data_IF_133502538813
#
_entry.id   IF_133502538813
#
_cell.length_a   1.000
_cell.length_b   1.000
_cell.length_c   1.000
_cell.angle_alpha   90.00
_cell.angle_beta   90.00
_cell.angle_gamma   90.00
#
_symmetry.space_group_name_H-M   'P 1'
#
loop_
_entity.id
_entity.type
_entity.pdbx_description
1 polymer ?
#
# COMPACT_ATOMS: atom_id res chain seq x y z
N UNK A 1 -57.42 16.23 13.88
CA UNK A 1 -56.95 15.79 15.32
C UNK A 1 -57.39 14.52 16.62
N UNK A 2 -57.72 13.58 16.15
CA UNK A 2 -58.07 12.81 17.21
C UNK A 2 -57.01 12.51 18.20
N UNK A 3 -57.26 13.39 19.26
CA UNK A 3 -56.56 13.00 20.70
C UNK A 3 -56.95 11.87 21.08
N UNK A 4 -56.40 10.15 21.28
CA UNK A 4 -57.33 9.39 21.81
C UNK A 4 -56.76 9.56 22.91
N UNK A 5 -58.03 9.32 23.82
CA UNK A 5 -57.69 10.05 25.93
C UNK A 5 -57.38 8.62 25.87
N UNK A 6 -55.81 8.66 26.10
CA UNK A 6 -55.60 6.89 26.77
C UNK A 6 -55.14 7.55 28.34
N UNK A 7 -55.65 6.59 29.10
CA UNK A 7 -55.46 7.19 30.96
C UNK A 7 -54.10 6.70 30.83
N UNK A 8 -53.76 7.85 31.64
CA UNK A 8 -52.11 8.29 31.98
C UNK A 8 -51.38 7.39 32.15
N UNK A 9 -51.62 6.09 32.54
CA UNK A 9 -50.95 4.92 33.17
C UNK A 9 -50.44 3.93 31.92
N UNK A 10 -51.37 4.16 30.33
CA UNK A 10 -51.11 3.51 28.91
C UNK A 10 -50.26 4.58 27.91
N UNK A 11 -50.37 5.86 28.43
CA UNK A 11 -49.22 6.82 27.98
C UNK A 11 -47.85 7.13 28.44
N UNK A 12 -47.64 6.50 29.65
CA UNK A 12 -45.97 6.34 29.68
C UNK A 12 -45.97 4.72 29.18
N UNK A 13 -46.26 3.76 29.03
CA UNK A 13 -45.88 2.85 28.54
C UNK A 13 -45.81 2.77 26.78
N UNK A 14 -47.01 3.52 26.10
CA UNK A 14 -46.36 4.16 24.67
C UNK A 14 -45.00 4.87 24.85
N UNK A 15 -44.72 5.70 25.69
CA UNK A 15 -43.44 6.75 25.70
C UNK A 15 -42.23 5.69 26.00
N UNK A 16 -42.31 4.68 26.84
CA UNK A 16 -41.33 3.83 27.10
C UNK A 16 -41.07 3.10 25.63
N UNK A 17 -42.11 2.58 24.63
CA UNK A 17 -41.73 1.25 23.90
C UNK A 17 -41.50 2.66 22.77
N UNK A 18 -41.81 4.19 22.23
CA UNK A 18 -40.94 4.79 21.26
C UNK A 18 -39.99 5.39 21.42
N UNK A 19 -39.53 5.38 22.74
CA UNK A 19 -37.61 5.82 23.19
C UNK A 19 -37.35 4.33 22.57
N UNK A 20 -37.58 3.43 23.70
CA UNK A 20 -37.15 2.14 22.97
C UNK A 20 -36.78 1.76 21.65
N UNK A 21 -37.65 2.16 20.88
CA UNK A 21 -37.43 2.07 19.28
C UNK A 21 -36.86 2.56 18.29
N UNK A 22 -36.72 4.02 19.05
CA UNK A 22 -35.61 5.41 19.11
C UNK A 22 -34.41 4.71 19.37
N UNK A 23 -33.88 4.03 20.13
CA UNK A 23 -32.37 3.86 20.57
C UNK A 23 -31.90 2.27 19.74
N UNK A 24 -33.00 1.74 19.76
CA UNK A 24 -32.81 0.49 18.53
C UNK A 24 -32.78 1.04 17.35
N UNK A 25 -33.20 2.24 16.83
CA UNK A 25 -33.10 2.67 15.22
C UNK A 25 -31.56 3.48 15.41
N UNK A 26 -31.19 4.09 15.95
CA UNK A 26 -29.78 4.86 16.56
C UNK A 26 -28.59 3.55 16.55
N UNK A 27 -29.29 2.57 16.87
CA UNK A 27 -27.96 1.40 17.33
C UNK A 27 -27.96 0.86 16.00
N UNK A 28 -28.90 0.70 15.27
CA UNK A 28 -28.98 -0.39 13.82
C UNK A 28 -28.18 0.86 12.45
N UNK A 29 -28.46 2.06 12.71
CA UNK A 29 -27.88 3.11 11.69
C UNK A 29 -26.07 3.16 12.34
N UNK A 30 -25.69 2.89 13.78
CA UNK A 30 -24.40 2.80 14.21
C UNK A 30 -23.73 1.71 13.53
N UNK A 31 -24.48 0.30 13.44
CA UNK A 31 -24.09 -0.77 13.30
C UNK A 31 -23.82 -0.46 11.49
N UNK A 32 -24.53 -0.17 10.57
CA UNK A 32 -24.38 0.19 9.54
C UNK A 32 -22.97 0.84 9.47
N UNK A 33 -22.91 2.44 10.01
CA UNK A 33 -21.93 2.87 9.87
C UNK A 33 -20.29 2.79 10.38
N UNK A 34 -20.35 1.52 11.70
CA UNK A 34 -19.58 1.09 11.29
C UNK A 34 -19.32 -0.77 10.71
N UNK A 35 -20.16 -0.93 9.66
CA UNK A 35 -20.00 -2.28 8.84
C UNK A 35 -19.17 -1.71 7.55
N UNK A 36 -19.96 -0.39 7.50
CA UNK A 36 -19.09 0.41 6.40
C UNK A 36 -17.55 1.01 6.34
N UNK A 37 -17.25 1.41 8.04
CA UNK A 37 -15.91 1.49 8.59
C UNK A 37 -15.16 0.47 8.07
N UNK A 38 -15.47 -0.63 8.66
CA UNK A 38 -14.55 -2.10 8.52
C UNK A 38 -14.42 -2.47 7.65
N UNK A 39 -15.66 -2.37 6.21
CA UNK A 39 -15.33 -2.29 4.55
C UNK A 39 -14.15 -1.96 3.98
N UNK A 40 -14.23 -0.08 4.71
CA UNK A 40 -13.53 0.53 3.91
C UNK A 40 -12.18 0.13 4.77
N UNK A 41 -11.89 -0.04 5.89
CA UNK A 41 -10.54 -0.81 6.61
C UNK A 41 -9.97 -1.47 5.80
N UNK A 42 -11.06 -2.82 5.67
CA UNK A 42 -10.30 -4.00 5.10
C UNK A 42 -9.78 -3.99 3.28
N UNK A 43 -10.59 -2.95 2.57
CA UNK A 43 -9.84 -2.34 1.46
C UNK A 43 -8.46 -1.91 1.36
N UNK A 44 -8.84 -0.72 2.51
CA UNK A 44 -7.64 0.18 2.60
C UNK A 44 -6.59 -1.29 2.98
N UNK A 45 -6.13 -1.98 3.72
CA UNK A 45 -5.29 -3.14 4.22
C UNK A 45 -4.59 -3.71 3.20
N UNK A 46 -6.10 -3.77 2.21
CA UNK A 46 -5.47 -4.99 0.97
C UNK A 46 -4.74 -4.09 -0.29
N UNK A 47 -5.21 -2.68 -0.13
CA UNK A 47 -4.62 -2.12 -0.94
C UNK A 47 -3.41 -1.58 -0.38
N UNK A 48 -2.93 -1.37 0.84
CA UNK A 48 -1.68 -1.70 1.65
C UNK A 48 -0.74 -2.92 1.28
N UNK A 49 -1.67 -3.75 1.37
CA UNK A 49 -0.67 -5.15 0.98
C UNK A 49 0.08 -5.01 -0.57
N UNK A 50 -1.12 -4.70 -1.37
CA UNK A 50 -0.77 -4.70 -2.88
C UNK A 50 0.29 -3.66 -3.06
N UNK A 51 -0.03 -2.18 -2.95
CA UNK A 51 1.22 -1.41 -2.37
C UNK A 51 2.93 -2.14 -2.58
N UNK A 52 2.83 -2.57 -0.74
CA UNK A 52 3.60 -3.48 -0.43
C UNK A 52 4.65 -4.56 -1.62
N UNK A 53 3.72 -5.18 -2.17
CA UNK A 53 4.40 -6.21 -3.18
C UNK A 53 4.49 -5.09 -4.08
N UNK A 54 4.08 -4.09 -5.15
CA UNK A 54 4.51 -3.28 -5.82
C UNK A 54 5.59 -2.29 -5.32
N UNK A 55 5.97 -2.09 -4.24
CA UNK A 55 7.18 -1.65 -3.59
C UNK A 55 8.24 -2.66 -3.68
N UNK A 56 8.13 -3.77 -3.56
CA UNK A 56 9.08 -4.72 -3.31
C UNK A 56 9.55 -5.21 -4.76
N UNK A 57 8.77 -5.19 -5.88
CA UNK A 57 9.16 -5.78 -6.93
C UNK A 57 9.72 -4.42 -7.57
N UNK A 58 9.52 -3.13 -7.28
CA UNK A 58 10.31 -1.61 -7.86
C UNK A 58 11.45 -1.87 -7.24
N UNK A 59 11.60 -2.18 -5.66
CA UNK A 59 12.83 -2.16 -5.41
C UNK A 59 13.69 -3.48 -6.43
N UNK A 60 13.16 -4.62 -6.24
CA UNK A 60 14.18 -5.04 -7.28
C UNK A 60 14.56 -4.89 -8.64
N UNK A 61 13.83 -4.19 -9.12
CA UNK A 61 14.00 -3.68 -10.38
C UNK A 61 15.00 -2.89 -10.92
N UNK A 62 15.10 -1.78 -9.22
CA UNK A 62 15.79 -0.91 -9.55
C UNK A 62 17.19 -1.24 -9.00
N UNK A 63 17.24 -2.00 -8.66
CA UNK A 63 18.51 -2.93 -8.10
C UNK A 63 18.77 -3.62 -10.52
N UNK A 64 17.80 -4.47 -10.44
CA UNK A 64 18.50 -4.82 -11.76
C UNK A 64 18.43 -4.55 -12.89
N UNK A 65 17.81 -3.72 -13.43
CA UNK A 65 17.59 -3.11 -14.28
C UNK A 65 19.04 -2.38 -14.69
N UNK A 66 20.00 -1.57 -14.48
CA UNK A 66 21.60 -0.54 -14.58
C UNK A 66 22.03 -1.50 -14.43
N UNK A 67 22.37 -2.57 -13.71
CA UNK A 67 23.17 -3.73 -13.58
C UNK A 67 22.98 -4.54 -14.66
N UNK A 68 21.70 -5.11 -15.28
CA UNK A 68 21.39 -5.85 -16.53
C UNK A 68 21.88 -4.89 -17.46
N UNK A 69 21.36 -3.87 -17.70
CA UNK A 69 21.92 -2.65 -18.83
C UNK A 69 23.43 -2.93 -18.90
N UNK A 70 24.19 -2.80 -17.83
CA UNK A 70 25.60 -2.86 -17.80
C UNK A 70 25.93 -4.18 -18.65
N UNK A 71 25.63 -5.20 -17.85
CA UNK A 71 25.66 -6.67 -18.47
C UNK A 71 25.08 -6.94 -19.99
N UNK A 72 24.24 -6.17 -20.71
CA UNK A 72 23.81 -6.45 -21.85
C UNK A 72 24.96 -5.60 -22.37
N UNK A 73 25.39 -4.44 -22.17
CA UNK A 73 26.28 -3.77 -23.07
C UNK A 73 27.58 -4.30 -23.56
N UNK A 74 28.05 -5.00 -22.13
CA UNK A 74 29.39 -6.04 -22.27
C UNK A 74 29.12 -7.40 -22.95
N UNK A 75 27.72 -7.39 -22.86
CA UNK A 75 27.70 -9.02 -23.52
C UNK A 75 27.27 -8.95 -24.95
N UNK A 76 27.47 -7.27 -25.08
CA UNK A 76 27.25 -7.24 -27.08
C UNK A 76 28.42 -7.88 -27.57
N UNK A 77 28.49 -8.44 -28.73
CA UNK A 77 29.47 -9.08 -29.39
C UNK A 77 30.14 -7.61 -30.43
N UNK A 78 30.76 -6.79 -29.59
CA UNK A 78 31.51 -5.67 -29.90
C UNK A 78 32.76 -5.70 -30.33
N UNK A 79 32.91 -5.97 -31.79
CA UNK A 79 34.98 -6.58 -31.57
C UNK A 79 35.69 -5.31 -31.99
N UNK A 80 35.17 -4.13 -31.23
CA UNK A 80 36.18 -2.92 -31.60
C UNK A 80 35.67 -2.28 -29.89
N UNK A 81 35.65 -2.87 -28.83
CA UNK A 81 35.68 -1.97 -27.54
C UNK A 81 36.68 -1.76 -26.90
N UNK A 82 37.19 -0.61 -27.21
CA UNK A 82 38.76 -0.31 -26.71
C UNK A 82 38.79 -0.56 -25.10
N UNK A 83 38.22 -0.44 -24.55
CA UNK A 83 37.99 -0.67 -23.00
C UNK A 83 38.48 -2.80 -22.74
N UNK A 84 38.25 -3.60 -23.29
CA UNK A 84 38.28 -4.90 -23.73
C UNK A 84 40.13 -4.83 -23.77
N UNK A 85 40.21 -4.12 -24.64
CA UNK A 85 42.09 -4.40 -24.51
C UNK A 85 42.84 -4.06 -22.96
N UNK A 86 42.07 -3.48 -22.10
CA UNK A 86 42.80 -3.05 -20.83
C UNK A 86 42.23 -4.58 -19.77
N UNK A 87 43.82 -4.89 -19.21
CA UNK A 87 43.74 -6.15 -18.57
C UNK A 87 42.41 -5.87 -17.19
N UNK A 88 42.44 -5.17 -16.88
CA UNK A 88 41.78 -4.07 -15.76
C UNK A 88 40.38 -3.77 -16.32
N UNK A 89 39.69 -3.89 -17.48
CA UNK A 89 38.29 -3.69 -18.00
C UNK A 89 37.43 -4.34 -17.63
N UNK A 90 37.36 -5.65 -17.15
CA UNK A 90 36.24 -6.59 -16.54
C UNK A 90 36.17 -6.30 -15.19
N UNK A 91 37.04 -5.90 -14.43
CA UNK A 91 37.20 -5.82 -12.91
C UNK A 91 36.80 -4.25 -13.14
N UNK A 92 36.82 -3.51 -13.61
CA UNK A 92 36.67 -1.93 -13.72
C UNK A 92 34.93 -1.90 -14.06
N UNK A 93 34.20 -2.71 -14.68
CA UNK A 93 32.84 -2.89 -14.99
C UNK A 93 32.01 -3.79 -14.13
N UNK A 94 33.16 -4.57 -13.23
CA UNK A 94 32.00 -5.02 -12.09
C UNK A 94 32.12 -4.31 -10.64
N UNK A 95 33.05 -3.40 -10.70
CA UNK A 95 33.43 -2.22 -10.01
C UNK A 95 32.33 -0.88 -10.15
N UNK A 96 32.01 -0.80 -11.49
CA UNK A 96 31.14 0.33 -11.63
C UNK A 96 29.57 -0.27 -11.27
N UNK A 97 29.43 -1.45 -11.63
CA UNK A 97 28.11 -2.45 -11.31
C UNK A 97 27.88 -2.55 -9.49
N UNK A 98 29.15 -2.62 -9.02
CA UNK A 98 28.84 -2.20 -7.17
C UNK A 98 28.62 -1.32 -6.66
N UNK A 99 29.20 0.03 -7.55
CA UNK A 99 28.89 1.33 -7.31
C UNK A 99 28.03 1.71 -7.32
N UNK A 100 27.26 1.63 -8.32
CA UNK A 100 25.92 1.62 -9.04
C UNK A 100 24.76 1.40 -7.75
N UNK A 101 25.18 -0.11 -7.85
CA UNK A 101 24.44 -0.84 -6.45
C UNK A 101 24.44 -0.11 -5.15
N UNK A 102 25.57 0.26 -4.65
CA UNK A 102 25.43 0.79 -3.68
C UNK A 102 25.05 2.47 -3.42
N UNK A 103 24.88 3.38 -4.69
CA UNK A 103 24.56 4.02 -4.87
C UNK A 103 23.03 4.46 -4.59
N UNK A 104 22.64 3.17 -5.31
CA UNK A 104 20.78 2.94 -5.18
C UNK A 104 20.06 2.56 -3.53
N UNK A 105 21.17 1.56 -3.24
CA UNK A 105 21.22 1.26 -1.60
C UNK A 105 21.26 2.66 -0.63
N UNK A 106 21.71 3.59 -0.40
CA UNK A 106 22.32 4.60 -0.12
C UNK A 106 21.06 5.59 -0.36
N UNK A 107 20.32 5.93 -1.73
CA UNK A 107 19.48 6.48 -1.63
C UNK A 107 18.18 5.64 -1.18
N UNK A 108 17.88 4.76 -1.68
CA UNK A 108 16.61 4.37 -0.95
C UNK A 108 17.10 3.95 0.85
N UNK A 109 17.93 3.82 1.02
CA UNK A 109 18.10 3.87 2.59
C UNK A 109 17.75 5.40 3.32
N UNK A 110 18.19 6.40 2.12
CA UNK A 110 18.43 7.86 2.86
C UNK A 110 16.37 8.02 2.48
N UNK A 111 15.91 7.73 1.95
CA UNK A 111 14.11 8.17 1.78
C UNK A 111 13.77 7.23 2.14
N UNK A 112 14.21 6.63 3.12
CA UNK A 112 12.97 5.18 4.18
C UNK A 112 12.64 4.43 3.30
N UNK A 113 12.79 4.51 2.53
CA UNK A 113 11.84 3.61 1.65
C UNK A 113 12.46 2.10 1.53
N UNK A 114 13.66 1.77 1.92
CA UNK A 114 13.55 0.31 2.50
C UNK A 114 13.36 0.29 4.18
#
# INVERSE_FOLDING_TARGET
MHQLDVADQYKTALQDIKDSLLNLILNYEEIIENSNNLMNTYLNVNAQKSNDVMKLLTIFSAFFLPLTFVAGIYGMNFENMPELKWPLGYFFAIGLMAVIALVIYFWFKRKKIL
#
